data_IF_313605799931
#
_entry.id   IF_313605799931
#
_cell.length_a   1.000
_cell.length_b   1.000
_cell.length_c   1.000
_cell.angle_alpha   90.00
_cell.angle_beta   90.00
_cell.angle_gamma   90.00
#
_symmetry.space_group_name_H-M   'P 1'
#
loop_
_entity.id
_entity.type
_entity.pdbx_description
1 polymer ?
#
# COMPACT_ATOMS: atom_id res chain seq x y z
N UNK A 1 -16.97 -13.23 -16.13
CA UNK A 1 -16.66 -11.95 -14.90
C UNK A 1 -15.51 -12.62 -14.43
N UNK A 2 -14.36 -12.04 -14.30
CA UNK A 2 -12.84 -12.49 -13.48
C UNK A 2 -12.49 -12.44 -12.48
N UNK A 3 -12.23 -13.65 -12.10
CA UNK A 3 -12.01 -13.72 -10.19
C UNK A 3 -10.48 -12.90 -10.01
N UNK A 4 -10.99 -11.97 -8.97
CA UNK A 4 -9.23 -11.45 -8.73
C UNK A 4 -9.03 -11.80 -6.98
N UNK A 5 -7.93 -12.80 -6.52
CA UNK A 5 -7.61 -12.46 -5.10
C UNK A 5 -6.59 -11.42 -4.78
N UNK A 6 -7.50 -10.68 -4.60
CA UNK A 6 -7.03 -9.41 -3.37
C UNK A 6 -6.20 -10.24 -2.22
N UNK A 7 -4.82 -10.24 -2.45
CA UNK A 7 -3.45 -10.92 -1.49
C UNK A 7 -3.17 -9.93 -0.22
N UNK A 8 -3.72 -9.78 0.62
CA UNK A 8 -3.45 -8.85 1.85
C UNK A 8 -4.15 -9.11 3.05
N UNK A 9 -3.23 -9.29 3.73
CA UNK A 9 -3.91 -9.73 5.35
C UNK A 9 -4.21 -7.92 6.15
N UNK A 10 -4.13 -7.21 5.39
CA UNK A 10 -4.64 -5.62 6.23
C UNK A 10 -6.20 -5.43 5.89
N UNK A 11 -7.22 -5.25 7.00
CA UNK A 11 -8.24 -5.09 6.59
C UNK A 11 -8.82 -3.91 5.79
N UNK A 12 -7.35 -2.46 6.48
CA UNK A 12 -7.71 -1.46 5.95
C UNK A 12 -7.19 -1.45 4.48
N UNK A 13 -6.36 -1.83 4.38
CA UNK A 13 -5.91 -2.21 2.57
C UNK A 13 -6.67 -2.48 1.62
N UNK A 14 -7.71 -3.60 2.39
CA UNK A 14 -8.56 -4.50 1.66
C UNK A 14 -9.87 -3.23 1.08
N UNK A 15 -10.52 -3.00 1.93
CA UNK A 15 -11.56 -1.98 2.51
C UNK A 15 -11.18 -0.84 1.10
N UNK A 16 -10.03 -0.45 0.71
CA UNK A 16 -9.50 0.93 0.67
C UNK A 16 -9.58 -0.01 -1.03
N UNK A 17 -8.84 -1.01 -1.36
CA UNK A 17 -8.92 -1.93 -2.82
C UNK A 17 -10.38 -2.24 -3.08
N UNK A 18 -11.27 -2.49 -2.03
CA UNK A 18 -12.83 -3.04 -2.70
C UNK A 18 -13.40 -1.60 -2.79
N UNK A 19 -12.83 -0.45 -2.32
CA UNK A 19 -13.46 0.97 -3.12
C UNK A 19 -13.48 1.24 -4.42
N UNK A 20 -11.93 1.37 -4.40
CA UNK A 20 -10.75 1.67 -5.69
C UNK A 20 -11.73 0.42 -6.90
N UNK A 21 -11.66 -0.46 -6.96
CA UNK A 21 -12.24 -1.86 -7.81
C UNK A 21 -13.65 -1.62 -7.71
N UNK A 22 -14.49 -0.66 -7.33
CA UNK A 22 -15.90 -0.73 -7.52
C UNK A 22 -16.40 -0.42 -8.94
N UNK A 23 -17.18 -1.06 -9.49
CA UNK A 23 -17.35 -1.63 -10.81
C UNK A 23 -16.77 -1.76 -11.87
N UNK A 24 -15.78 -2.70 -11.77
CA UNK A 24 -14.85 -3.02 -12.42
C UNK A 24 -15.51 -4.62 -13.19
N UNK A 25 -15.19 -5.27 -13.83
CA UNK A 25 -15.83 -6.30 -14.11
C UNK A 25 -15.40 -7.40 -13.58
N UNK A 26 -14.71 -7.14 -12.43
CA UNK A 26 -14.38 -8.52 -11.24
C UNK A 26 -14.89 -9.02 -10.08
N UNK A 27 -14.93 -10.19 -9.32
CA UNK A 27 -15.13 -10.96 -8.57
C UNK A 27 -14.02 -10.64 -7.51
N UNK A 28 -13.76 -10.08 -6.66
CA UNK A 28 -12.70 -10.01 -5.80
C UNK A 28 -12.66 -10.70 -4.71
N UNK A 29 -12.04 -11.98 -4.49
CA UNK A 29 -11.85 -12.70 -3.30
C UNK A 29 -10.35 -11.89 -2.58
N UNK A 30 -10.86 -12.47 -1.17
CA UNK A 30 -9.93 -12.40 -0.41
C UNK A 30 -9.03 -13.78 -0.16
N UNK A 31 -7.88 -13.69 1.09
CA UNK A 31 -7.04 -15.00 1.91
C UNK A 31 -8.20 -15.74 2.40
N UNK A 32 -8.89 -14.79 3.25
CA UNK A 32 -9.86 -15.47 4.41
C UNK A 32 -11.12 -16.16 2.89
N UNK A 33 -11.41 -15.73 2.03
CA UNK A 33 -12.41 -16.71 1.24
C UNK A 33 -12.05 -17.92 0.85
N UNK A 34 -10.71 -18.04 0.57
CA UNK A 34 -9.84 -19.18 0.63
C UNK A 34 -9.40 -19.60 1.20
N UNK A 35 -9.60 -19.62 2.78
CA UNK A 35 -9.24 -20.12 4.16
C UNK A 35 -7.39 -20.33 3.46
N UNK A 36 -6.81 -19.27 3.41
CA UNK A 36 -5.61 -19.15 3.11
C UNK A 36 -5.02 -18.50 4.19
N UNK A 37 -4.06 -19.02 5.04
CA UNK A 37 -4.08 -18.55 6.57
C UNK A 37 -2.27 -18.06 6.60
N UNK A 38 -1.47 -19.04 5.61
CA UNK A 38 -0.07 -18.63 5.75
C UNK A 38 0.49 -17.28 5.06
N UNK A 39 1.28 -16.47 6.07
CA UNK A 39 1.80 -15.51 5.29
C UNK A 39 2.68 -15.38 4.38
N UNK A 40 3.14 -14.63 3.11
CA UNK A 40 3.98 -14.75 2.29
C UNK A 40 4.96 -14.35 2.86
N UNK A 41 6.42 -14.85 2.69
CA UNK A 41 7.45 -13.95 2.87
C UNK A 41 7.96 -12.33 2.07
N UNK A 42 8.41 -11.39 3.43
CA UNK A 42 8.89 -9.74 2.83
C UNK A 42 10.26 -9.93 3.19
N UNK A 43 10.80 -10.65 2.11
CA UNK A 43 12.62 -10.37 2.54
C UNK A 43 12.47 -9.62 1.36
N UNK A 44 12.38 -8.80 0.26
CA UNK A 44 12.60 -7.89 -0.69
C UNK A 44 13.25 -6.51 -0.12
N UNK A 45 13.89 -5.97 -0.83
CA UNK A 45 14.85 -4.69 -0.69
C UNK A 45 14.20 -3.76 -0.67
N UNK A 46 12.84 -3.44 -1.23
CA UNK A 46 12.29 -2.72 -2.62
C UNK A 46 10.58 -3.63 -2.06
N UNK A 47 9.67 -2.64 -2.68
CA UNK A 47 8.67 -2.15 -2.66
C UNK A 47 7.91 -3.80 -3.83
N UNK A 48 8.56 -3.10 -4.45
CA UNK A 48 7.90 -4.02 -5.89
C UNK A 48 8.84 -5.64 -5.40
N UNK A 49 9.90 -5.86 -5.18
CA UNK A 49 10.18 -6.83 -4.70
C UNK A 49 8.99 -8.06 -3.85
N UNK A 50 9.06 -7.09 -2.86
CA UNK A 50 7.79 -7.57 -1.65
C UNK A 50 6.54 -8.08 -2.13
N UNK A 51 6.03 -6.84 -2.99
CA UNK A 51 4.95 -7.40 -3.71
C UNK A 51 4.98 -8.09 -4.64
N UNK A 52 6.06 -8.46 -5.61
CA UNK A 52 6.17 -9.77 -6.46
C UNK A 52 6.00 -10.92 -5.57
N UNK A 53 7.16 -10.98 -4.60
CA UNK A 53 7.10 -12.27 -3.44
C UNK A 53 5.66 -12.60 -3.25
N UNK A 54 4.83 -11.58 -2.59
CA UNK A 54 3.32 -11.73 -2.13
C UNK A 54 2.44 -12.41 -3.72
N UNK A 55 2.87 -11.66 -4.39
CA UNK A 55 1.70 -12.05 -5.35
C UNK A 55 1.79 -13.72 -5.79
N UNK A 56 3.53 -13.61 -6.03
CA UNK A 56 3.54 -15.48 -6.68
C UNK A 56 3.40 -16.26 -5.48
N UNK A 57 3.65 -16.06 -4.51
CA UNK A 57 3.01 -16.99 -3.30
C UNK A 57 1.71 -17.16 -3.13
N UNK A 58 0.92 -16.59 -3.36
CA UNK A 58 -0.26 -16.34 -3.22
C UNK A 58 -1.30 -16.70 -3.82
N UNK A 59 -0.76 -16.64 -5.58
CA UNK A 59 -1.11 -17.25 -6.89
C UNK A 59 -0.89 -18.41 -6.88
N UNK A 60 0.12 -19.03 -6.04
CA UNK A 60 0.67 -20.52 -6.05
C UNK A 60 -0.29 -20.93 -5.10
N UNK A 61 -0.80 -20.25 -4.16
CA UNK A 61 -1.42 -21.36 -3.47
C UNK A 61 -2.88 -20.90 -3.89
N UNK A 62 -3.38 -20.54 -4.36
CA UNK A 62 -4.58 -20.32 -5.04
C UNK A 62 -5.43 -20.43 -6.30
N UNK A 63 -4.35 -20.83 -7.16
CA UNK A 63 -4.58 -20.62 -8.84
C UNK A 63 -5.76 -19.64 -9.08
N UNK A 64 -5.19 -18.58 -8.32
CA UNK A 64 -6.06 -17.73 -9.09
C UNK A 64 -5.55 -16.28 -9.58
N UNK A 65 -6.06 -15.49 -10.40
CA UNK A 65 -5.34 -14.30 -10.30
C UNK A 65 -5.23 -13.68 -9.31
N UNK A 66 -3.76 -12.91 -8.77
CA UNK A 66 -3.88 -12.88 -7.18
C UNK A 66 -3.02 -11.07 -8.12
N UNK A 67 -3.58 -10.26 -6.67
CA UNK A 67 -3.27 -8.77 -6.99
C UNK A 67 -3.04 -9.00 -5.37
N UNK A 68 -1.36 -8.78 -5.47
CA UNK A 68 -0.98 -8.42 -3.94
C UNK A 68 -0.33 -6.77 -3.88
N UNK A 69 -0.17 -6.01 -2.68
CA UNK A 69 0.57 -4.95 -2.76
C UNK A 69 1.40 -4.55 -1.36
N UNK A 70 2.67 -4.07 -1.34
CA UNK A 70 3.35 -3.40 -0.62
C UNK A 70 3.80 -2.39 -1.11
N UNK A 71 3.54 -1.52 0.20
CA UNK A 71 3.48 -0.20 0.62
C UNK A 71 3.97 0.35 1.19
N UNK A 72 4.68 1.61 1.77
CA UNK A 72 4.87 2.24 3.04
C UNK A 72 5.62 3.98 2.50
N UNK A 73 5.98 4.58 3.09
CA UNK A 73 6.46 5.70 3.42
C UNK A 73 8.28 6.15 3.41
N UNK A 74 8.14 6.92 2.58
CA UNK A 74 9.81 7.37 2.52
C UNK A 74 9.55 9.07 2.58
N UNK A 75 10.97 9.29 3.68
CA UNK A 75 11.49 10.53 4.51
C UNK A 75 12.33 10.99 3.73
N UNK A 76 12.53 12.16 2.64
CA UNK A 76 13.80 12.13 2.55
C UNK A 76 14.68 12.78 3.58
N UNK A 77 14.51 13.58 4.75
CA UNK A 77 15.60 13.96 5.59
C UNK A 77 16.06 12.78 6.55
N UNK A 78 15.48 11.65 6.44
CA UNK A 78 15.77 10.21 7.09
C UNK A 78 16.45 9.00 5.73
N UNK A 79 16.81 9.64 4.56
CA UNK A 79 17.52 8.96 3.64
C UNK A 79 16.25 7.63 3.25
N UNK A 80 15.14 7.99 3.05
CA UNK A 80 14.42 7.34 2.93
C UNK A 80 13.69 6.26 4.22
N UNK A 81 13.80 6.29 5.05
CA UNK A 81 13.39 5.33 5.81
C UNK A 81 12.19 5.90 6.53
N UNK A 82 10.72 5.16 6.67
CA UNK A 82 11.31 3.88 6.74
C UNK A 82 11.26 2.85 6.01
N UNK A 83 10.94 3.45 4.78
CA UNK A 83 11.06 2.64 3.43
C UNK A 83 10.23 1.16 3.41
N UNK A 84 11.09 0.00 3.42
CA UNK A 84 9.71 -1.33 3.13
C UNK A 84 9.81 -1.47 4.87
N UNK A 85 10.36 -1.18 6.27
CA UNK A 85 10.50 -1.00 7.44
C UNK A 85 8.86 -0.44 7.92
N UNK A 86 7.62 0.55 6.77
CA UNK A 86 7.07 0.77 7.37
C UNK A 86 6.15 0.51 8.17
N UNK A 87 5.46 -0.50 8.36
CA UNK A 87 4.93 -1.32 9.35
C UNK A 87 5.94 -1.82 10.38
N UNK A 88 7.01 -2.02 10.13
CA UNK A 88 7.81 -2.80 12.26
C UNK A 88 9.20 -1.39 11.98
N UNK A 89 8.72 -0.21 12.05
CA UNK A 89 9.68 1.01 11.99
C UNK A 89 9.88 1.33 13.58
N UNK A 90 9.07 0.65 14.48
CA UNK A 90 9.22 1.36 15.92
C UNK A 90 9.45 -0.39 16.85
N UNK A 91 9.75 -1.50 16.00
CA UNK A 91 9.80 -2.73 16.27
C UNK A 91 8.45 -3.41 15.84
N UNK A 92 8.71 -5.02 15.69
CA UNK A 92 7.83 -5.72 14.96
C UNK A 92 6.29 -5.79 15.14
N UNK A 93 6.30 -5.30 16.34
CA UNK A 93 4.96 -5.09 16.91
C UNK A 93 4.36 -3.95 17.39
N UNK A 94 4.92 -2.92 16.92
CA UNK A 94 4.99 -1.65 16.48
C UNK A 94 3.79 -1.20 16.64
N UNK A 95 2.42 -0.46 17.20
CA UNK A 95 1.06 -0.01 16.68
C UNK A 95 1.57 1.04 15.52
N UNK A 96 0.36 1.29 14.94
CA UNK A 96 1.02 2.54 13.92
C UNK A 96 1.16 3.93 14.89
N UNK A 97 0.51 4.29 15.57
CA UNK A 97 0.58 5.45 16.80
C UNK A 97 2.41 5.40 17.32
N UNK A 98 2.92 3.95 17.62
CA UNK A 98 4.42 4.09 17.77
C UNK A 98 5.11 4.71 16.68
N UNK A 99 4.65 3.75 15.36
CA UNK A 99 5.83 4.23 14.16
C UNK A 99 5.82 5.53 13.87
N UNK A 100 4.87 6.30 13.70
CA UNK A 100 4.69 7.69 13.12
C UNK A 100 5.14 8.42 14.76
N UNK A 101 5.07 8.40 16.28
CA UNK A 101 5.96 9.25 16.99
C UNK A 101 7.09 8.96 17.01
N UNK A 102 7.78 7.85 16.39
CA UNK A 102 9.23 7.25 16.42
C UNK A 102 9.95 8.27 15.16
N UNK A 103 8.86 8.44 14.39
CA UNK A 103 9.07 9.39 13.08
C UNK A 103 9.45 10.87 13.04
N UNK A 104 8.25 11.35 14.09
CA UNK A 104 8.07 12.53 14.44
C UNK A 104 9.47 12.73 15.72
N UNK A 105 9.85 11.98 16.65
CA UNK A 105 10.86 11.79 17.39
C UNK A 105 12.18 12.16 16.63
N UNK A 106 12.53 11.46 15.06
CA UNK A 106 13.74 11.54 14.46
C UNK A 106 14.10 12.77 13.34
N UNK A 107 12.38 13.05 13.59
CA UNK A 107 12.61 14.87 12.65
C UNK A 107 12.50 15.62 13.16
N UNK A 108 12.65 15.63 14.75
CA UNK A 108 13.30 16.46 15.75
C UNK A 108 14.35 18.04 15.05
N UNK A 109 13.86 19.17 15.08
CA UNK A 109 14.87 20.11 14.81
C UNK A 109 14.99 20.50 13.20
N UNK A 110 14.18 19.35 12.12
CA UNK A 110 14.29 19.34 11.20
C UNK A 110 13.20 20.66 10.44
N UNK A 111 13.75 21.47 9.86
CA UNK A 111 12.83 22.35 9.47
C UNK A 111 11.80 22.04 8.55
N UNK A 112 10.30 22.80 8.28
CA UNK A 112 9.14 22.29 7.81
C UNK A 112 9.22 21.77 6.12
N UNK A 113 10.07 22.35 5.67
CA UNK A 113 10.37 22.61 4.43
C UNK A 113 11.13 21.74 3.71
N UNK A 114 11.75 20.80 4.95
CA UNK A 114 12.83 19.61 4.71
C UNK A 114 11.78 18.19 5.01
N UNK A 115 11.18 18.53 5.83
CA UNK A 115 10.53 17.33 6.08
C UNK A 115 9.62 16.44 5.19
N UNK A 116 10.33 16.71 3.69
CA UNK A 116 9.72 16.33 2.33
C UNK A 116 8.97 14.56 2.52
N UNK A 117 8.27 14.03 2.05
CA UNK A 117 8.13 13.08 2.18
C UNK A 117 7.09 12.17 0.93
N UNK A 118 7.40 10.60 0.88
CA UNK A 118 6.40 10.36 -0.14
C UNK A 118 5.70 8.66 0.48
N UNK A 119 4.32 8.71 0.27
CA UNK A 119 4.30 7.31 0.04
C UNK A 119 4.07 6.74 -1.16
N UNK A 120 4.62 5.32 -1.15
CA UNK A 120 4.52 4.32 -2.20
C UNK A 120 4.13 3.33 -1.87
N UNK A 121 3.64 3.06 -3.09
CA UNK A 121 2.43 1.71 -3.51
C UNK A 121 3.04 0.95 -4.26
N UNK A 122 3.22 0.05 -4.22
CA UNK A 122 3.68 -0.76 -5.88
C UNK A 122 2.81 -2.57 -5.27
N UNK A 123 1.95 -2.31 -6.82
CA UNK A 123 1.31 -3.72 -6.72
C UNK A 123 1.72 -4.27 -7.74
N UNK A 124 1.70 -6.11 -7.88
CA UNK A 124 1.90 -7.05 -8.76
C UNK A 124 0.59 -7.83 -8.86
N UNK A 125 0.32 -7.79 -10.33
CA UNK A 125 -0.55 -8.75 -10.58
C UNK A 125 0.00 -10.13 -11.26
N UNK A 126 -0.15 -11.18 -11.06
CA UNK A 126 0.21 -12.73 -11.35
C UNK A 126 -0.83 -13.73 -11.64
N UNK A 127 -1.04 -14.03 -12.75
CA UNK A 127 -1.75 -14.98 -13.48
C UNK A 127 -1.26 -16.69 -13.43
N UNK A 128 -1.58 -17.14 -12.77
CA UNK A 128 -0.69 -18.48 -12.64
C UNK A 128 -1.36 -19.35 -13.90
N UNK A 129 -2.20 -19.04 -14.69
CA UNK A 129 -2.55 -20.15 -15.73
C UNK A 129 -1.61 -19.61 -16.91
N UNK A 130 -0.95 -18.50 -17.25
CA UNK A 130 -0.39 -17.88 -18.03
C UNK A 130 1.47 -18.80 -17.93
N UNK A 131 1.37 -19.14 -17.67
CA UNK A 131 2.51 -20.69 -17.38
C UNK A 131 4.06 -20.24 -18.26
N UNK A 132 4.34 -18.56 -17.51
CA UNK A 132 5.95 -17.90 -17.91
C UNK A 132 5.21 -16.43 -18.92
N UNK A 133 4.44 -15.81 -18.78
CA UNK A 133 4.21 -14.64 -18.50
C UNK A 133 4.72 -13.84 -17.62
N UNK A 134 5.34 -12.57 -17.79
CA UNK A 134 6.17 -11.92 -16.38
C UNK A 134 5.06 -11.30 -15.63
N UNK A 135 5.38 -11.52 -14.16
CA UNK A 135 4.19 -10.74 -13.24
C UNK A 135 4.28 -8.81 -14.04
N UNK A 136 2.89 -7.86 -13.98
CA UNK A 136 2.78 -6.97 -14.19
C UNK A 136 2.87 -6.32 -12.97
N UNK A 137 4.08 -5.34 -13.13
CA UNK A 137 3.50 -4.29 -11.50
C UNK A 137 3.49 -2.83 -11.59
N UNK A 138 2.73 -2.34 -10.89
CA UNK A 138 2.46 -1.30 -11.00
C UNK A 138 2.79 -0.18 -9.73
N UNK A 139 3.12 0.73 -9.96
CA UNK A 139 3.45 2.00 -8.58
C UNK A 139 2.58 3.12 -9.14
N UNK A 140 2.62 3.86 -7.50
CA UNK A 140 1.46 4.81 -7.75
C UNK A 140 2.23 5.46 -6.19
N UNK A 141 2.63 6.69 -6.44
CA UNK A 141 3.15 7.46 -5.37
C UNK A 141 2.64 8.72 -5.01
N UNK A 142 2.49 9.48 -4.09
CA UNK A 142 2.06 10.64 -3.40
C UNK A 142 3.03 11.30 -2.28
N UNK A 143 3.44 12.81 -3.03
CA UNK A 143 4.19 13.45 -2.36
C UNK A 143 4.12 14.61 -1.43
N UNK A 144 3.94 14.88 -0.13
CA UNK A 144 3.77 15.68 0.54
C UNK A 144 5.09 16.33 2.03
N UNK A 145 4.06 16.05 2.85
CA UNK A 145 5.31 16.73 4.03
C UNK A 145 4.89 15.92 5.37
N UNK A 146 6.10 15.76 6.40
CA UNK A 146 5.70 14.94 7.82
C UNK A 146 4.62 16.69 8.35
N UNK A 147 4.36 16.70 8.93
CA UNK A 147 3.41 17.61 10.23
C UNK A 147 4.37 17.35 11.52
N UNK A 148 4.40 18.18 12.40
CA UNK A 148 5.18 18.56 13.45
C UNK A 148 4.44 17.15 14.72
N UNK A 149 2.85 17.77 14.42
CA UNK A 149 2.28 16.81 15.33
C UNK A 149 1.17 16.05 14.40
N UNK A 150 0.60 14.74 15.42
CA UNK A 150 -0.29 14.18 14.29
C UNK A 150 -1.95 14.85 14.69
N UNK A 151 -2.90 15.06 13.23
CA UNK A 151 -4.13 15.88 12.50
C UNK A 151 -4.86 14.65 12.28
N UNK A 152 -5.84 14.55 12.74
CA UNK A 152 -7.00 13.86 11.96
C UNK A 152 -6.93 12.53 12.59
N UNK A 153 -8.48 11.96 12.94
CA UNK A 153 -8.70 10.00 13.19
C UNK A 153 -9.06 9.22 12.45
N UNK A 154 -8.81 10.10 10.90
CA UNK A 154 -9.24 8.67 9.79
C UNK A 154 -7.92 8.44 9.22
N UNK A 155 -8.34 7.08 8.57
CA UNK A 155 -7.43 6.42 8.07
C UNK A 155 -6.30 5.41 8.80
N UNK A 156 -4.89 5.09 8.83
CA UNK A 156 -4.19 4.34 9.11
C UNK A 156 -2.86 4.55 9.05
N UNK A 157 -1.60 3.94 9.51
CA UNK A 157 -0.30 3.71 9.45
C UNK A 157 0.24 5.56 9.69
N UNK A 158 1.06 6.44 9.18
CA UNK A 158 1.13 7.45 8.71
C UNK A 158 0.33 8.62 8.33
N UNK A 159 -1.08 8.07 8.62
CA UNK A 159 -1.89 8.84 7.88
C UNK A 159 -2.04 10.42 8.59
N UNK A 160 -2.49 10.15 10.27
CA UNK A 160 -2.04 11.82 11.11
C UNK A 160 -0.86 12.71 10.47
N UNK A 161 0.25 12.49 10.30
CA UNK A 161 1.08 13.05 10.02
C UNK A 161 1.73 13.43 8.76
N UNK A 162 1.24 12.77 7.81
CA UNK A 162 1.31 12.84 6.45
C UNK A 162 0.54 13.96 5.26
N UNK A 163 0.92 15.19 5.49
CA UNK A 163 -0.17 16.45 5.00
C UNK A 163 0.47 16.15 3.28
N UNK A 164 -0.69 16.77 2.51
CA UNK A 164 -1.14 17.45 1.61
C UNK A 164 -1.88 18.03 1.39
N UNK A 165 -1.59 19.49 0.53
CA UNK A 165 -2.15 20.40 0.38
C UNK A 165 -2.93 21.30 1.42
N UNK A 166 -2.36 21.10 2.84
CA UNK A 166 -2.40 21.72 4.07
C UNK A 166 -3.43 20.94 4.83
N UNK A 167 -3.92 19.81 4.62
CA UNK A 167 -4.36 18.80 5.23
C UNK A 167 -4.08 17.26 5.67
N UNK A 168 -3.77 16.79 6.52
CA UNK A 168 -3.28 15.51 6.74
C UNK A 168 -3.82 14.24 6.39
N UNK A 169 -3.48 13.30 5.54
CA UNK A 169 -4.77 11.67 5.26
C UNK A 169 -5.66 11.62 6.24
N UNK A 170 -5.39 11.47 7.37
CA UNK A 170 -6.35 11.36 8.61
C UNK A 170 -7.19 12.29 8.48
N UNK A 171 -7.59 13.38 7.86
CA UNK A 171 -8.29 14.51 7.99
C UNK A 171 -9.03 14.35 7.00
N UNK A 172 -9.24 13.48 5.83
CA UNK A 172 -9.77 13.53 4.78
C UNK A 172 -10.78 12.33 5.09
N UNK A 173 -11.88 12.20 4.07
CA UNK A 173 -12.77 11.28 4.36
C UNK A 173 -12.49 9.83 2.94
N UNK A 174 -12.52 9.03 3.55
CA UNK A 174 -12.57 7.82 2.61
C UNK A 174 -11.87 7.70 0.69
N UNK A 175 -13.18 8.26 0.57
CA UNK A 175 -13.38 8.62 -1.19
C UNK A 175 -12.38 9.45 -1.39
N UNK A 176 -12.56 11.04 -0.55
CA UNK A 176 -11.04 11.88 -1.28
C UNK A 176 -9.47 11.41 -1.17
N UNK A 177 -9.45 10.75 0.01
CA UNK A 177 -8.06 9.60 0.06
C UNK A 177 -7.38 8.77 -0.90
N UNK A 178 -8.78 8.13 -1.19
CA UNK A 178 -8.75 6.89 -2.78
C UNK A 178 -8.32 7.85 -3.55
N UNK A 179 -8.86 9.12 -4.18
CA UNK A 179 -8.71 9.79 -5.37
C UNK A 179 -7.23 9.89 -5.00
N UNK A 180 -6.46 10.56 -4.08
CA UNK A 180 -5.54 11.12 -3.80
C UNK A 180 -4.11 10.41 -3.31
N UNK A 181 -4.27 9.20 -2.87
CA UNK A 181 -3.55 8.30 -2.02
C UNK A 181 -2.66 7.61 -3.25
N UNK A 182 -1.25 7.23 -2.83
CA UNK A 182 -0.49 6.36 -3.78
C UNK A 182 -0.98 5.06 -4.13
N UNK A 183 -1.92 4.54 -3.28
CA UNK A 183 -2.83 3.57 -3.69
C UNK A 183 -3.76 3.67 -4.15
N UNK A 184 -4.10 4.37 -4.21
CA UNK A 184 -5.42 5.05 -5.62
C UNK A 184 -4.68 5.42 -6.78
N UNK A 185 -3.34 6.03 -6.84
CA UNK A 185 -3.21 5.97 -7.97
C UNK A 185 -2.18 3.96 -9.14
N UNK A 186 -1.61 3.65 -8.24
CA UNK A 186 -1.54 2.51 -8.45
C UNK A 186 -2.43 1.35 -8.70
N UNK A 187 -3.84 1.36 -8.40
CA UNK A 187 -4.96 1.14 -8.50
C UNK A 187 -5.16 1.44 -9.81
N UNK A 188 -5.14 2.75 -10.36
CA UNK A 188 -6.07 3.40 -11.32
C UNK A 188 -5.38 2.52 -12.35
N UNK A 189 -4.25 2.53 -12.50
CA UNK A 189 -3.22 1.73 -13.57
C UNK A 189 -3.57 0.15 -13.47
N UNK A 190 -3.64 -0.58 -12.55
CA UNK A 190 -4.13 -2.34 -12.63
C UNK A 190 -5.57 -1.89 -13.14
N UNK A 191 -6.44 -1.15 -12.88
CA UNK A 191 -7.82 -0.73 -13.41
C UNK A 191 -7.50 -0.74 -14.78
N UNK A 192 -6.63 0.11 -15.59
CA UNK A 192 -6.62 0.43 -16.91
C UNK A 192 -6.09 -0.79 -17.58
N UNK A 193 -5.16 -1.59 -16.87
CA UNK A 193 -4.71 -2.37 -17.67
C UNK A 193 -5.59 -3.75 -17.48
N UNK A 194 -6.65 -4.15 -16.49
CA UNK A 194 -7.42 -4.97 -16.56
C UNK A 194 -9.08 -4.52 -17.69
N UNK A 195 -8.50 -3.48 -17.90
CA UNK A 195 -9.80 -3.30 -19.43
C UNK A 195 -9.60 -3.34 -20.69
N UNK A 196 -8.17 -3.31 -20.33
CA UNK A 196 -7.67 -3.47 -22.22
C UNK A 196 -7.15 -5.03 -22.64
N UNK A 197 -7.21 -5.92 -21.71
CA UNK A 197 -7.76 -7.08 -21.56
C UNK A 197 -9.74 -7.91 -21.92
N UNK A 198 -9.94 -7.37 -21.67
CA UNK A 198 -11.54 -7.90 -22.01
C UNK A 198 -11.98 -7.15 -23.35
#
# INVERSE_FOLDING_TARGET
>A
MRTLLVATGSAHKLAELQRLFRGLPLTLRTLSDLNIVQEAPESGATFEENALQKAHFYAAASGEWTLADDSGLEVDALDAAPGVYTRRYAGPEATDQQNYEKLLRELRGVPRDARTARFVCCMALVDPATGGRAPRTFRGERRGHITEAPRGTGGFGYDPVFEVDGRTMAERRPEEKDQLSHRGAAAALVAAALRSEG
#
